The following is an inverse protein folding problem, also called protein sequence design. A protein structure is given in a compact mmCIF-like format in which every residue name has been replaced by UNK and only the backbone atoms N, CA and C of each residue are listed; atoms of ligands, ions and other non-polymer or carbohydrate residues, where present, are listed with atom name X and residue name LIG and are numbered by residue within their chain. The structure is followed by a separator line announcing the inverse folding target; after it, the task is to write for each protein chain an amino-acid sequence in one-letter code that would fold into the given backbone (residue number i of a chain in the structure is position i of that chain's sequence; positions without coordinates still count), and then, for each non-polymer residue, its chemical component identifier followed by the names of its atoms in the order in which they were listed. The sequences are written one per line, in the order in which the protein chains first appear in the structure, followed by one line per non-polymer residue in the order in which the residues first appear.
data_IF_814890181513
#
_entry.id   IF_814890181513
#
_cell.length_a   1.000
_cell.length_b   1.000
_cell.length_c   1.000
_cell.angle_alpha   90.00
_cell.angle_beta   90.00
_cell.angle_gamma   90.00
#
_symmetry.space_group_name_H-M   'P 1'
#
loop_
_entity.id
_entity.type
_entity.pdbx_description
1 polymer ?
#
# COMPACT_ATOMS: atom_id res chain seq x y z
N UNK A 1 4.69 38.67 -1.57
CA UNK A 1 4.09 37.13 -0.62
C UNK A 1 4.31 36.06 -1.87
N UNK A 2 5.36 35.30 -2.25
CA UNK A 2 5.36 34.35 -2.40
C UNK A 2 3.99 32.96 -2.33
N UNK A 3 3.04 33.14 -2.81
CA UNK A 3 2.30 31.97 -2.64
C UNK A 3 3.15 30.52 -2.94
N UNK A 4 3.63 29.43 -2.47
CA UNK A 4 3.59 28.25 -2.05
C UNK A 4 2.53 27.86 -3.04
N UNK A 5 3.02 27.16 -4.27
CA UNK A 5 2.12 26.47 -4.55
C UNK A 5 0.95 25.36 -3.98
N UNK A 6 0.26 25.28 -3.53
CA UNK A 6 -0.92 23.71 -2.87
C UNK A 6 -0.54 22.80 -3.74
N UNK A 7 0.26 21.84 -3.26
CA UNK A 7 0.24 20.13 -3.89
C UNK A 7 -1.07 20.09 -4.12
N UNK A 8 -1.10 19.99 -5.80
CA UNK A 8 -1.96 19.53 -6.38
C UNK A 8 -2.33 18.02 -5.53
N UNK A 9 -3.63 17.98 -5.01
CA UNK A 9 -4.44 16.67 -4.07
C UNK A 9 -4.18 15.68 -5.67
N UNK A 10 -3.65 14.41 -5.16
CA UNK A 10 -3.57 13.29 -6.53
C UNK A 10 -5.47 13.03 -6.85
N UNK A 11 -5.13 12.47 -7.92
CA UNK A 11 -6.58 12.29 -7.84
C UNK A 11 -7.18 10.97 -7.45
N UNK A 12 -8.43 11.28 -7.16
CA UNK A 12 -8.71 9.70 -6.85
C UNK A 12 -9.68 8.49 -7.48
N UNK A 13 -9.17 7.35 -7.53
CA UNK A 13 -9.76 6.45 -8.40
C UNK A 13 -11.10 5.62 -7.96
N UNK A 14 -11.02 5.44 -6.58
CA UNK A 14 -12.11 4.54 -5.96
C UNK A 14 -12.22 5.58 -3.99
N UNK A 15 -13.73 5.15 -4.27
CA UNK A 15 -14.52 5.83 -2.75
C UNK A 15 -13.46 5.39 -2.03
N UNK A 16 -13.15 6.63 -0.68
CA UNK A 16 -12.27 6.67 0.15
C UNK A 16 -12.91 5.15 1.10
N UNK A 17 -11.97 4.86 2.00
CA UNK A 17 -12.52 3.55 2.62
C UNK A 17 -11.69 4.23 4.38
N UNK A 18 -12.53 3.73 5.17
CA UNK A 18 -12.00 4.23 6.84
C UNK A 18 -12.27 3.44 7.51
N UNK A 19 -10.73 3.49 8.71
CA UNK A 19 -10.88 2.17 9.29
C UNK A 19 -10.62 2.95 11.00
N UNK A 20 -11.10 3.00 12.12
CA UNK A 20 -10.30 2.80 13.13
C UNK A 20 -9.82 2.11 13.85
N UNK A 21 -8.21 2.65 14.29
CA UNK A 21 -7.43 1.71 14.94
C UNK A 21 -6.71 2.38 16.21
N UNK A 22 -7.00 1.54 17.35
CA UNK A 22 -6.05 2.62 18.61
C UNK A 22 -6.72 3.94 18.73
N UNK A 23 -8.23 4.21 18.11
CA UNK A 23 -8.73 5.59 18.69
C UNK A 23 -8.03 6.10 17.46
N UNK A 24 -7.29 5.66 16.92
CA UNK A 24 -7.02 6.46 15.26
C UNK A 24 -7.77 6.63 14.04
N UNK A 25 -8.92 7.56 13.82
CA UNK A 25 -9.40 7.46 12.36
C UNK A 25 -8.96 7.88 11.21
N UNK A 26 -8.62 6.71 10.29
CA UNK A 26 -7.58 6.39 9.28
C UNK A 26 -8.59 6.64 8.12
N UNK A 27 -8.36 7.16 7.67
CA UNK A 27 -8.90 7.55 5.36
C UNK A 27 -7.95 6.94 4.55
N UNK A 28 -8.26 6.25 3.62
CA UNK A 28 -7.32 5.42 2.95
C UNK A 28 -8.54 6.03 1.69
N UNK A 29 -7.73 6.95 0.13
CA UNK A 29 -7.61 7.16 -0.97
C UNK A 29 -7.04 6.27 -2.03
N UNK A 30 -7.76 5.72 -2.90
CA UNK A 30 -6.87 5.07 -3.62
C UNK A 30 -6.44 6.13 -5.03
N UNK A 31 -5.67 6.30 -5.55
CA UNK A 31 -5.18 7.21 -6.67
C UNK A 31 -4.79 6.39 -7.46
N UNK A 32 -3.74 5.67 -7.93
CA UNK A 32 -3.62 5.10 -9.32
C UNK A 32 -3.82 3.54 -9.20
N UNK A 33 -3.73 2.70 -10.79
CA UNK A 33 -3.03 1.38 -10.73
C UNK A 33 -2.37 1.40 -12.28
N UNK A 34 -0.87 2.52 -11.84
CA UNK A 34 -0.44 2.48 -13.30
C UNK A 34 0.91 1.19 -14.06
N UNK A 35 0.48 0.85 -15.40
CA UNK A 35 1.18 -0.02 -15.93
C UNK A 35 1.81 0.64 -16.70
N UNK A 36 3.37 0.17 -16.70
CA UNK A 36 4.64 1.14 -16.88
C UNK A 36 6.22 -0.10 -17.32
N UNK A 37 5.89 -0.65 -18.48
CA UNK A 37 6.43 -1.57 -18.92
C UNK A 37 6.05 -3.23 -18.36
N UNK A 38 6.86 -3.46 -17.27
CA UNK A 38 7.03 -5.23 -16.70
C UNK A 38 6.03 -4.42 -15.74
N UNK A 39 6.22 -3.58 -14.86
CA UNK A 39 5.67 -2.88 -13.56
C UNK A 39 4.12 -2.18 -13.29
N UNK A 40 3.68 -2.89 -12.33
CA UNK A 40 2.20 -2.53 -12.31
C UNK A 40 2.83 -2.06 -10.62
N UNK A 41 2.41 -0.59 -10.58
CA UNK A 41 2.02 0.21 -9.24
C UNK A 41 0.98 0.74 -9.09
N UNK A 42 0.82 0.57 -7.49
CA UNK A 42 -0.18 1.22 -6.99
C UNK A 42 -0.30 2.49 -6.07
N UNK A 43 -0.76 3.17 -5.70
CA UNK A 43 -0.24 4.47 -4.78
C UNK A 43 -1.84 5.12 -4.74
N UNK A 44 -1.42 5.31 -3.37
CA UNK A 44 -2.95 5.33 -2.25
C UNK A 44 -2.27 6.33 -1.24
N UNK A 45 -3.08 7.36 -0.96
CA UNK A 45 -2.92 8.59 0.38
C UNK A 45 -3.73 7.95 1.43
N UNK A 46 -3.00 7.45 2.70
CA UNK A 46 -3.31 7.46 4.09
C UNK A 46 -3.29 8.96 4.60
N UNK A 47 -4.53 9.31 5.27
CA UNK A 47 -5.05 10.19 5.64
C UNK A 47 -5.20 10.27 7.40
N UNK A 48 -4.61 10.65 8.41
CA UNK A 48 -5.53 10.70 9.75
C UNK A 48 -6.66 11.70 9.48
N UNK A 49 -7.34 11.25 9.60
CA UNK A 49 -8.90 12.02 10.09
C UNK A 49 -9.34 12.39 11.31
N UNK A 50 -8.41 11.51 12.54
CA UNK A 50 -8.86 11.73 14.01
C UNK A 50 -8.47 13.31 14.08
N UNK A 51 -8.40 13.09 16.04
CA UNK A 51 -7.89 14.24 16.68
C UNK A 51 -6.70 13.94 17.33
N UNK A 52 -5.81 12.83 17.38
CA UNK A 52 -4.32 12.38 17.56
C UNK A 52 -3.40 12.12 16.65
N UNK A 53 -1.92 12.45 16.80
CA UNK A 53 -0.90 11.57 15.95
C UNK A 53 -1.19 10.32 15.98
N UNK A 54 -1.23 9.73 14.71
CA UNK A 54 -0.94 8.48 14.28
C UNK A 54 0.64 8.11 13.24
N UNK A 55 1.29 7.39 14.30
CA UNK A 55 2.22 6.52 13.37
C UNK A 55 1.85 5.43 12.56
N UNK A 56 2.20 5.42 10.84
CA UNK A 56 1.61 4.76 10.48
C UNK A 56 2.33 3.27 10.55
N UNK A 57 3.54 2.64 11.45
CA UNK A 57 4.04 2.06 11.33
C UNK A 57 3.13 0.49 10.47
N UNK A 58 3.50 -0.95 11.20
CA UNK A 58 2.79 -2.27 10.83
C UNK A 58 1.07 -2.28 10.05
N UNK A 59 0.88 -0.63 9.99
CA UNK A 59 -0.58 -0.47 9.53
C UNK A 59 -0.80 -1.38 8.09
N UNK A 60 -0.22 -0.77 7.09
CA UNK A 60 -0.10 -1.93 6.11
C UNK A 60 0.44 -2.95 5.63
N UNK A 61 0.78 -3.68 6.34
CA UNK A 61 1.64 -4.84 6.82
C UNK A 61 0.97 -6.12 6.80
N UNK A 62 0.90 -7.33 6.29
CA UNK A 62 0.38 -8.62 6.91
C UNK A 62 1.46 -9.72 6.62
N UNK A 63 1.61 -10.17 7.65
CA UNK A 63 2.19 -11.26 8.20
C UNK A 63 2.07 -13.00 7.40
N UNK A 64 0.77 -12.40 7.19
CA UNK A 64 0.26 -13.56 6.85
C UNK A 64 0.60 -14.02 5.23
N UNK A 65 0.86 -13.32 4.43
CA UNK A 65 1.43 -13.54 3.41
C UNK A 65 3.00 -14.45 3.26
N UNK A 66 3.52 -14.45 4.37
CA UNK A 66 4.78 -15.28 4.60
C UNK A 66 5.01 -16.24 5.90
N UNK A 67 3.91 -16.60 5.98
CA UNK A 67 3.93 -17.57 6.92
C UNK A 67 3.96 -19.48 6.06
N UNK A 68 5.12 -19.45 5.40
CA UNK A 68 5.78 -20.46 4.98
C UNK A 68 6.72 -21.26 5.71
N UNK A 69 6.97 -22.35 5.56
CA UNK A 69 8.37 -22.84 5.97
C UNK A 69 9.51 -22.16 5.49
N UNK A 70 9.86 -21.85 4.47
CA UNK A 70 10.74 -21.55 3.45
C UNK A 70 10.84 -19.89 4.42
N UNK A 71 10.14 -19.58 4.94
CA UNK A 71 10.55 -17.58 5.25
C UNK A 71 10.36 -17.85 6.80
N UNK A 72 10.92 -19.14 7.50
CA UNK A 72 10.23 -18.91 9.44
C UNK A 72 12.59 -18.84 9.58
N UNK A 73 12.71 -19.65 8.91
CA UNK A 73 14.44 -19.87 9.42
C UNK A 73 15.07 -18.77 8.61
N UNK A 74 15.33 -17.44 7.58
CA UNK A 74 15.49 -17.33 7.36
C UNK A 74 15.83 -15.14 8.06
N UNK A 75 14.35 -15.35 8.56
CA UNK A 75 13.61 -13.70 9.58
C UNK A 75 14.89 -14.52 10.78
N UNK A 76 15.15 -15.42 11.26
CA UNK A 76 15.37 -15.37 12.58
C UNK A 76 16.56 -15.30 13.00
N UNK A 77 17.60 -14.70 12.19
CA UNK A 77 18.85 -14.12 12.50
C UNK A 77 19.54 -12.73 12.12
N UNK A 78 18.31 -11.99 12.33
CA UNK A 78 18.75 -10.72 11.72
C UNK A 78 17.83 -9.76 11.25
N UNK A 79 16.45 -10.42 10.49
CA UNK A 79 15.60 -9.68 9.67
C UNK A 79 14.80 -9.04 10.57
N UNK A 80 15.19 -8.27 11.50
CA UNK A 80 14.82 -7.82 12.59
C UNK A 80 13.62 -6.66 12.20
N UNK A 81 12.59 -6.25 13.12
CA UNK A 81 11.26 -5.91 13.09
C UNK A 81 11.02 -4.68 11.83
N UNK A 82 12.77 -4.77 11.05
CA UNK A 82 12.43 -3.36 9.60
C UNK A 82 11.69 -4.00 8.57
N UNK A 83 10.95 -5.15 8.56
CA UNK A 83 10.20 -5.41 7.11
C UNK A 83 9.09 -5.63 7.79
N UNK A 84 8.30 -5.40 9.11
CA UNK A 84 7.26 -5.33 9.38
C UNK A 84 6.46 -3.73 9.54
N UNK A 85 7.36 -3.16 9.17
CA UNK A 85 6.48 -1.75 8.80
C UNK A 85 6.90 -1.05 7.43
N UNK A 86 6.07 -2.07 6.70
CA UNK A 86 6.76 -1.98 5.03
C UNK A 86 5.10 -1.97 4.67
N UNK A 87 4.83 -1.08 3.79
CA UNK A 87 3.67 -1.50 2.92
C UNK A 87 3.61 -2.44 2.14
N UNK A 88 3.78 -3.91 2.12
CA UNK A 88 3.83 -5.01 1.22
C UNK A 88 2.83 -5.90 1.87
N UNK A 89 1.73 -6.03 2.44
CA UNK A 89 0.69 -6.37 2.53
C UNK A 89 -0.54 -5.61 1.53
N UNK A 90 -0.23 -4.83 0.91
CA UNK A 90 -1.20 -4.37 -0.23
C UNK A 90 -0.92 -5.38 -1.00
N UNK A 91 -2.00 -6.03 -1.93
CA UNK A 91 -1.73 -6.48 -3.05
C UNK A 91 -3.04 -6.63 -3.90
N UNK A 92 -3.04 -7.04 -4.80
CA UNK A 92 -3.79 -6.74 -6.15
C UNK A 92 -4.51 -8.19 -6.76
N UNK A 93 -5.66 -8.25 -7.41
CA UNK A 93 -6.30 -9.35 -7.90
C UNK A 93 -7.04 -8.94 -9.15
N UNK A 94 -6.41 -9.94 -10.08
CA UNK A 94 -7.45 -9.77 -11.38
C UNK A 94 -7.87 -11.21 -11.52
N UNK A 95 -9.34 -11.08 -11.43
CA UNK A 95 -10.26 -11.53 -11.05
C UNK A 95 -10.74 -12.50 -12.48
N UNK A 96 -9.88 -11.59 -13.52
CA UNK A 96 -10.50 -12.45 -14.94
C UNK A 96 -9.32 -13.78 -15.43
N UNK A 97 -8.18 -13.35 -14.76
CA UNK A 97 -7.32 -14.66 -15.01
C UNK A 97 -7.30 -15.01 -13.61
N UNK A 98 -7.78 -15.22 -12.03
CA UNK A 98 -7.75 -15.72 -11.41
C UNK A 98 -6.53 -15.34 -10.20
N UNK A 99 -5.72 -14.36 -10.63
CA UNK A 99 -4.89 -14.58 -10.26
C UNK A 99 -4.74 -13.02 -9.20
N UNK A 100 -3.66 -13.44 -8.22
CA UNK A 100 -3.05 -12.39 -7.12
C UNK A 100 -1.69 -11.93 -7.28
N UNK A 101 -1.25 -10.83 -7.21
CA UNK A 101 -0.02 -10.07 -7.27
C UNK A 101 0.28 -9.45 -6.10
N UNK A 102 1.54 -10.26 -5.76
CA UNK A 102 2.34 -9.35 -4.40
C UNK A 102 2.92 -8.49 -4.51
N UNK A 103 3.37 -7.97 -3.79
CA UNK A 103 4.54 -6.70 -3.93
C UNK A 103 6.08 -7.76 -4.17
N UNK A 104 6.51 -7.32 -5.25
CA UNK A 104 7.88 -7.37 -5.66
C UNK A 104 8.95 -7.49 -4.86
N UNK A 105 10.08 -8.22 -4.60
CA UNK A 105 10.74 -8.27 -3.80
C UNK A 105 12.37 -7.97 -4.20
N UNK A 106 13.21 -7.84 -3.48
CA UNK A 106 14.69 -7.94 -4.43
C UNK A 106 15.73 -8.85 -3.28
N UNK A 107 16.54 -9.50 -3.99
CA UNK A 107 17.63 -10.56 -2.80
C UNK A 107 17.71 -10.65 -1.40
N UNK A 108 17.50 -9.51 -0.81
CA UNK A 108 17.43 -8.80 0.72
C UNK A 108 16.25 -9.20 1.21
N UNK A 109 14.99 -10.12 0.12
CA UNK A 109 13.74 -9.63 0.63
C UNK A 109 12.82 -8.07 0.98
N UNK A 110 13.84 -7.23 0.82
CA UNK A 110 13.33 -5.80 0.53
C UNK A 110 11.96 -5.83 -0.59
N UNK A 111 10.82 -5.60 -0.18
CA UNK A 111 9.71 -5.19 -0.93
C UNK A 111 10.02 -3.95 -1.60
N UNK A 112 9.37 -3.92 -2.55
CA UNK A 112 9.22 -3.19 -4.05
C UNK A 112 8.09 -1.99 -3.33
N UNK A 113 8.41 -1.46 -2.13
CA UNK A 113 6.80 -0.41 -1.42
C UNK A 113 7.74 0.15 -0.43
N UNK A 114 6.60 1.07 -0.08
CA UNK A 114 7.23 2.42 1.33
C UNK A 114 7.38 1.62 1.93
N UNK A 115 8.78 1.96 2.53
CA UNK A 115 8.71 1.35 3.71
C UNK A 115 9.43 2.04 5.16
N UNK A 116 10.04 1.79 6.06
CA UNK A 116 10.50 2.17 7.20
C UNK A 116 8.79 3.46 7.85
N UNK A 117 7.79 2.90 7.62
CA UNK A 117 6.51 4.13 7.94
C UNK A 117 6.47 3.65 9.13
N UNK A 118 7.42 2.95 10.41
CA UNK A 118 7.55 3.49 11.88
C UNK A 118 8.09 4.73 12.08
N UNK A 119 8.75 5.24 11.26
CA UNK A 119 9.32 6.70 10.84
C UNK A 119 7.73 7.64 10.58
N UNK A 120 6.80 7.51 9.93
CA UNK A 120 6.12 8.57 9.75
C UNK A 120 4.82 8.61 10.23
N UNK A 121 5.23 9.56 11.06
CA UNK A 121 3.70 9.88 12.31
C UNK A 121 3.13 11.41 11.51
N UNK A 122 1.88 10.83 11.40
CA UNK A 122 0.58 11.87 10.81
C UNK A 122 -0.18 12.63 12.09
N UNK A 123 0.01 13.92 11.71
CA UNK A 123 -0.31 15.06 12.70
C UNK A 123 -2.30 14.96 12.39
N UNK A 124 -3.01 15.17 13.25
CA UNK A 124 -4.47 15.67 12.72
C UNK A 124 -4.81 15.90 11.18
N UNK A 125 -5.60 15.48 10.60
CA UNK A 125 -5.34 16.19 9.00
C UNK A 125 -4.31 16.01 7.88
N UNK A 126 -3.29 15.23 8.92
CA UNK A 126 -2.03 15.36 7.85
C UNK A 126 -2.32 13.84 7.01
N UNK A 127 -1.42 14.05 6.42
CA UNK A 127 -1.25 12.41 4.74
C UNK A 127 -0.21 12.20 4.33
N UNK A 128 0.06 10.89 4.22
CA UNK A 128 1.51 10.28 3.29
C UNK A 128 0.75 9.56 2.31
N UNK A 129 1.60 9.67 1.15
CA UNK A 129 0.97 8.95 -0.51
C UNK A 129 2.19 7.74 -0.14
N UNK A 130 1.61 6.57 -0.43
CA UNK A 130 2.41 5.80 0.13
C UNK A 130 2.14 4.28 -1.18
N UNK A 131 3.77 3.99 -1.75
CA UNK A 131 3.76 2.59 -3.37
C UNK A 131 3.53 1.42 -2.65
N UNK A 132 3.07 0.30 -3.67
CA UNK A 132 4.01 -0.85 -4.09
C UNK A 132 3.82 -1.06 -5.49
N UNK A 133 4.82 -2.20 -5.64
CA UNK A 133 5.30 -2.27 -7.05
C UNK A 133 4.85 -3.74 -7.24
N UNK A 134 4.26 -4.22 -8.41
CA UNK A 134 3.71 -5.60 -8.44
C UNK A 134 4.20 -5.82 -10.29
N UNK A 135 4.86 -7.47 -10.59
CA UNK A 135 4.31 -7.41 -11.88
C UNK A 135 3.11 -7.08 -12.61
N UNK A 136 3.63 -6.43 -14.01
CA UNK A 136 1.98 -6.14 -14.78
C UNK A 136 1.51 -7.17 -15.17
N UNK A 137 0.03 -7.19 -15.05
CA UNK A 137 -1.03 -7.98 -15.28
C UNK A 137 -0.78 -8.20 -17.21
N UNK A 138 -1.16 -9.38 -17.69
CA UNK A 138 -1.53 -9.01 -19.43
C UNK A 138 -2.14 -7.59 -19.71
N UNK A 139 -1.82 -7.07 -20.89
CA UNK A 139 -2.49 -5.85 -21.65
C UNK A 139 -4.13 -5.92 -21.56
N UNK A 140 -4.69 -7.07 -21.50
CA UNK A 140 -6.26 -7.68 -21.83
C UNK A 140 -6.86 -7.09 -20.24
N UNK A 141 -6.29 -7.08 -19.56
CA UNK A 141 -6.51 -6.75 -17.70
C UNK A 141 -6.95 -5.05 -17.56
N UNK A 142 -7.77 -4.57 -18.06
CA UNK A 142 -8.37 -3.06 -17.56
C UNK A 142 -8.85 -2.88 -16.60
N UNK A 143 -8.91 -3.76 -15.70
CA UNK A 143 -9.71 -3.36 -14.02
C UNK A 143 -9.42 -5.02 -13.11
N UNK A 144 -8.92 -4.47 -11.94
CA UNK A 144 -8.28 -4.72 -10.85
C UNK A 144 -9.22 -4.56 -10.05
N UNK A 145 -8.75 -5.48 -8.68
CA UNK A 145 -9.12 -5.16 -7.55
C UNK A 145 -7.72 -5.09 -6.50
N UNK A 146 -7.74 -4.07 -6.10
CA UNK A 146 -6.56 -3.71 -4.96
C UNK A 146 -7.10 -3.71 -3.23
N UNK A 147 -6.46 -4.74 -2.78
CA UNK A 147 -6.88 -5.50 -1.29
C UNK A 147 -5.97 -4.30 -0.09
N UNK A 148 -6.25 -3.59 0.59
CA UNK A 148 -5.78 -2.66 1.38
C UNK A 148 -5.80 -3.54 2.90
N UNK A 149 -4.80 -3.84 3.52
CA UNK A 149 -5.32 -4.58 4.75
C UNK A 149 -5.63 -3.50 5.80
N UNK A 150 -6.48 -4.14 6.98
CA UNK A 150 -7.29 -3.10 7.59
C UNK A 150 -8.10 -2.00 6.96
N UNK A 151 -8.60 -1.91 5.51
CA UNK A 151 -9.25 -0.90 4.81
C UNK A 151 -10.40 -1.82 4.20
N UNK A 152 -9.86 -2.79 3.49
CA UNK A 152 -10.72 -3.94 2.64
C UNK A 152 -10.29 -3.97 1.55
N UNK A 153 -11.58 -3.83 0.49
CA UNK A 153 -10.97 -3.92 -1.21
C UNK A 153 -11.48 -2.90 -1.93
N UNK A 154 -10.75 -2.07 -2.81
CA UNK A 154 -11.18 -1.34 -3.64
C UNK A 154 -11.54 -2.26 -5.12
N UNK A 155 -12.58 -2.04 -5.67
CA UNK A 155 -13.22 -3.38 -6.52
C UNK A 155 -13.46 -2.47 -8.10
N UNK A 156 -12.57 -3.18 -8.78
CA UNK A 156 -13.18 -2.91 -10.42
C UNK A 156 -12.05 -1.60 -10.56
N UNK A 157 -11.15 -1.77 -10.41
CA UNK A 157 -10.22 0.11 -10.17
C UNK A 157 -9.68 -0.03 -11.94
N UNK A 158 -9.83 0.74 -12.42
CA UNK A 158 -8.83 1.24 -13.69
C UNK A 158 -7.39 0.84 -13.77
N UNK A 159 -6.60 0.13 -14.28
CA UNK A 159 -5.58 -0.07 -14.97
C UNK A 159 -5.22 1.22 -15.81
N UNK A 160 -4.12 1.80 -15.67
CA UNK A 160 -3.76 2.97 -16.49
C UNK A 160 -2.50 2.52 -17.00
N UNK A 161 -2.31 2.84 -18.73
CA UNK A 161 -0.92 2.45 -19.04
C UNK A 161 -0.62 3.50 -20.07
#
# INVERSE_FOLDING_TARGET
PSSVPSASALPVVATPAGTDIDGAKVEVSLNSVAVAGPVMTVTWTARNAGEKDWTIGSYFFTGSFFEGPKYTGEFAEGASSRHIDDADGVYVLDRTNARRYLTGRDKAMRCACSSELYAVNLTPGGSAVLEAQYQAPPQSVTEVDVVIPNVGTFRAVPVTR
#
